data_IF_873532064659
#
_entry.id   IF_873532064659
#
_cell.length_a   1.000
_cell.length_b   1.000
_cell.length_c   1.000
_cell.angle_alpha   90.00
_cell.angle_beta   90.00
_cell.angle_gamma   90.00
#
_symmetry.space_group_name_H-M   'P 1'
#
loop_
_entity.id
_entity.type
_entity.pdbx_description
1 polymer ?
#
# COMPACT_ATOMS: atom_id res chain seq x y z
N UNK A 1 -53.48 18.72 -18.93
CA UNK A 1 -51.87 19.02 -19.53
C UNK A 1 -51.80 19.64 -20.67
N UNK A 2 -51.08 20.17 -21.24
CA UNK A 2 -50.66 20.89 -22.08
C UNK A 2 -49.82 20.99 -23.31
N UNK A 3 -50.06 21.01 -24.86
CA UNK A 3 -49.56 20.84 -25.93
C UNK A 3 -48.43 21.66 -26.01
N UNK A 4 -46.83 21.77 -26.28
CA UNK A 4 -45.86 22.67 -26.65
C UNK A 4 -45.22 21.44 -27.75
N UNK A 5 -44.82 22.14 -29.06
CA UNK A 5 -43.81 22.09 -29.88
C UNK A 5 -43.89 20.49 -29.88
N UNK A 6 -45.03 19.83 -30.16
CA UNK A 6 -45.58 18.27 -30.41
C UNK A 6 -45.37 17.41 -28.62
N UNK A 7 -44.87 17.98 -27.70
CA UNK A 7 -44.69 17.30 -26.72
C UNK A 7 -46.05 17.92 -25.28
N UNK A 8 -46.53 16.38 -25.11
CA UNK A 8 -47.25 17.05 -23.82
C UNK A 8 -46.94 17.09 -22.34
N UNK A 9 -46.76 18.13 -21.69
CA UNK A 9 -46.62 18.35 -20.33
C UNK A 9 -47.70 18.15 -19.12
N UNK A 10 -47.50 17.48 -18.30
CA UNK A 10 -48.22 17.89 -17.16
C UNK A 10 -48.75 19.05 -16.65
N UNK A 11 -49.62 19.29 -16.23
CA UNK A 11 -49.61 20.12 -15.53
C UNK A 11 -50.26 20.17 -13.89
N UNK A 12 -48.90 20.28 -13.36
CA UNK A 12 -49.32 20.02 -11.71
C UNK A 12 -49.80 21.18 -10.46
N UNK A 13 -50.90 20.90 -10.39
CA UNK A 13 -51.75 21.83 -9.04
C UNK A 13 -50.90 21.22 -8.07
N UNK A 14 -50.42 22.26 -7.13
CA UNK A 14 -49.99 22.21 -5.60
C UNK A 14 -50.23 23.58 -4.99
N UNK A 15 -50.00 22.89 -3.46
CA UNK A 15 -50.13 24.49 -2.54
C UNK A 15 -49.17 24.75 -2.27
N UNK A 16 -49.14 26.75 -2.01
CA UNK A 16 -47.80 27.24 -1.61
C UNK A 16 -46.98 26.35 -0.67
N UNK A 17 -45.78 26.57 -0.78
CA UNK A 17 -44.55 25.62 -0.32
C UNK A 17 -44.57 25.64 1.58
N UNK A 18 -45.42 26.63 1.61
CA UNK A 18 -45.56 27.32 3.26
C UNK A 18 -46.87 26.17 4.01
N UNK A 19 -47.73 26.14 3.17
CA UNK A 19 -48.99 25.45 2.95
C UNK A 19 -48.70 24.49 3.47
N UNK A 20 -47.38 23.48 3.05
CA UNK A 20 -47.26 22.09 2.95
C UNK A 20 -46.33 21.70 3.57
N UNK A 21 -45.85 22.28 4.65
CA UNK A 21 -44.83 22.03 5.28
C UNK A 21 -45.14 20.94 6.40
N UNK A 22 -46.46 21.03 7.32
CA UNK A 22 -46.61 20.62 8.22
C UNK A 22 -48.13 19.79 7.89
N UNK A 23 -48.04 18.70 8.53
CA UNK A 23 -49.30 17.71 8.44
C UNK A 23 -50.47 18.50 8.92
N UNK A 24 -50.71 19.47 9.84
CA UNK A 24 -51.86 20.23 9.96
C UNK A 24 -52.33 21.17 8.40
N UNK A 25 -51.39 20.98 7.33
CA UNK A 25 -52.05 21.21 6.47
C UNK A 25 -53.21 20.51 5.33
N UNK A 26 -53.50 19.13 5.99
CA UNK A 26 -54.36 18.64 5.87
C UNK A 26 -55.93 18.97 6.16
N UNK A 27 -55.74 19.70 7.35
CA UNK A 27 -57.18 19.85 7.68
C UNK A 27 -57.37 21.08 6.66
N UNK A 28 -57.22 21.84 5.93
CA UNK A 28 -57.23 22.73 4.81
C UNK A 28 -57.50 22.21 3.48
N UNK A 29 -57.16 21.42 3.26
CA UNK A 29 -57.38 20.58 2.04
C UNK A 29 -59.01 19.44 2.03
N UNK A 30 -60.00 20.37 1.34
CA UNK A 30 -61.20 19.64 1.78
C UNK A 30 -61.50 18.95 0.28
N UNK A 31 -62.48 18.18 0.61
CA UNK A 31 -62.90 16.77 -0.21
C UNK A 31 -64.69 16.93 -0.43
N UNK A 32 -64.99 17.16 -1.49
CA UNK A 32 -66.64 16.88 -1.76
C UNK A 32 -67.14 15.33 -1.75
N UNK A 33 -68.18 15.34 -0.90
CA UNK A 33 -68.33 13.80 -0.67
C UNK A 33 -69.22 13.96 -2.16
N UNK A 34 -69.34 12.63 -2.70
CA UNK A 34 -69.97 12.41 -3.81
C UNK A 34 -71.71 11.87 -2.94
N UNK A 35 -72.12 11.51 -2.27
CA UNK A 35 -73.51 11.29 -1.72
C UNK A 35 -74.17 12.67 -1.10
N UNK A 36 -73.20 13.26 -0.08
CA UNK A 36 -73.85 14.51 0.61
C UNK A 36 -73.91 16.29 -0.61
N UNK A 37 -72.95 16.17 -1.29
CA UNK A 37 -72.53 17.22 -1.62
C UNK A 37 -71.29 17.88 -0.88
N UNK A 38 -71.40 18.18 0.35
CA UNK A 38 -70.59 18.65 1.41
C UNK A 38 -69.29 18.77 1.56
N UNK A 39 -68.15 19.81 1.81
CA UNK A 39 -66.64 19.79 2.10
C UNK A 39 -66.44 19.24 3.18
N UNK A 40 -65.78 18.18 3.31
CA UNK A 40 -64.96 17.28 4.26
C UNK A 40 -63.92 17.78 4.36
N UNK A 41 -63.24 17.57 5.33
CA UNK A 41 -61.68 18.17 5.52
C UNK A 41 -60.89 16.89 5.31
N UNK A 42 -59.87 16.72 4.39
CA UNK A 42 -58.89 15.81 4.09
C UNK A 42 -58.62 15.03 5.65
N UNK A 43 -58.24 15.87 6.42
CA UNK A 43 -57.34 15.52 7.86
C UNK A 43 -58.27 14.66 9.08
N UNK A 44 -59.98 14.33 8.44
CA UNK A 44 -61.04 13.24 9.08
C UNK A 44 -61.17 12.71 8.00
N UNK A 45 -60.93 12.18 6.96
CA UNK A 45 -60.78 10.86 5.70
C UNK A 45 -59.47 10.47 5.85
N UNK A 46 -58.24 10.17 6.87
CA UNK A 46 -57.23 9.87 6.34
C UNK A 46 -56.06 9.53 8.09
N UNK A 47 -55.44 8.84 7.91
CA UNK A 47 -54.86 8.70 9.18
C UNK A 47 -53.27 8.98 8.33
N UNK A 48 -52.38 9.24 9.39
CA UNK A 48 -51.15 9.47 8.78
C UNK A 48 -50.25 9.03 9.63
N UNK A 49 -49.15 8.37 9.21
CA UNK A 49 -47.93 7.62 9.94
C UNK A 49 -46.53 8.09 9.57
N UNK A 50 -45.78 8.70 10.51
CA UNK A 50 -44.77 8.74 10.10
C UNK A 50 -44.02 7.46 9.93
N UNK A 51 -43.23 7.60 9.07
CA UNK A 51 -42.16 6.39 8.92
C UNK A 51 -41.05 7.07 8.07
N UNK A 52 -40.08 6.36 9.08
CA UNK A 52 -38.42 6.42 8.24
C UNK A 52 -38.42 6.20 7.15
N UNK A 53 -38.14 7.16 6.07
CA UNK A 53 -37.39 5.94 4.71
C UNK A 53 -36.23 6.59 4.55
N UNK A 54 -35.61 5.71 3.58
CA UNK A 54 -34.48 5.87 2.99
C UNK A 54 -34.35 7.03 2.02
N UNK A 55 -33.56 7.93 2.04
CA UNK A 55 -33.61 9.21 0.97
C UNK A 55 -32.60 8.82 -0.32
N UNK A 56 -31.72 7.72 -0.36
CA UNK A 56 -31.51 7.39 -1.37
C UNK A 56 -31.12 5.61 -1.41
N UNK A 57 -32.14 4.96 -2.50
CA UNK A 57 -31.73 3.34 -2.57
C UNK A 57 -30.89 3.21 -3.31
N UNK A 58 -29.46 2.43 -2.65
CA UNK A 58 -28.48 2.24 -2.84
C UNK A 58 -28.41 1.03 -3.65
N UNK A 59 -27.84 0.97 -4.87
CA UNK A 59 -27.88 -0.19 -5.13
C UNK A 59 -26.47 -0.67 -5.99
N UNK A 60 -25.42 -1.75 -5.48
CA UNK A 60 -24.48 -2.51 -5.79
C UNK A 60 -24.25 -3.64 -6.28
N UNK A 61 -23.71 -3.65 -7.44
CA UNK A 61 -23.60 -5.09 -8.56
C UNK A 61 -25.49 -5.47 -8.60
N UNK A 62 -26.51 -4.85 -8.97
CA UNK A 62 -27.74 -4.36 -9.35
C UNK A 62 -28.39 -5.10 -8.57
N UNK A 63 -27.96 -5.16 -7.37
CA UNK A 63 -28.71 -5.56 -5.45
C UNK A 63 -28.92 -4.27 -4.94
N UNK A 64 -29.55 -4.19 -3.84
CA UNK A 64 -29.51 -3.61 -2.77
C UNK A 64 -29.04 -3.46 -1.68
N UNK A 65 -28.37 -2.34 -1.65
CA UNK A 65 -26.76 -2.33 -0.74
C UNK A 65 -27.48 -0.70 0.04
N UNK A 66 -26.67 -1.16 1.42
CA UNK A 66 -26.47 -0.12 2.05
C UNK A 66 -24.88 -0.29 2.51
N UNK A 67 -24.38 1.05 2.61
CA UNK A 67 -23.07 1.46 2.65
C UNK A 67 -22.93 2.36 3.97
N UNK A 68 -22.63 1.67 4.79
CA UNK A 68 -21.59 1.81 6.24
C UNK A 68 -20.44 1.76 6.36
N UNK A 69 -20.26 3.78 6.43
CA UNK A 69 -18.64 4.21 6.89
C UNK A 69 -18.45 4.25 8.25
N UNK A 70 -17.53 4.06 9.23
CA UNK A 70 -16.91 3.89 10.04
C UNK A 70 -15.52 4.18 10.06
N UNK A 71 -14.75 5.04 10.99
CA UNK A 71 -13.75 4.89 11.38
C UNK A 71 -12.96 4.12 12.64
N UNK A 72 -11.88 3.86 12.99
CA UNK A 72 -11.61 2.70 13.68
C UNK A 72 -11.22 3.89 14.99
N UNK A 73 -11.17 3.41 15.80
CA UNK A 73 -10.64 3.97 17.46
C UNK A 73 -9.32 3.50 17.22
N UNK A 74 -8.28 4.41 18.16
CA UNK A 74 -7.40 4.07 18.76
C UNK A 74 -7.30 2.84 19.38
N UNK A 75 -6.32 1.91 18.97
CA UNK A 75 -5.87 0.80 19.52
C UNK A 75 -6.74 -0.78 19.22
N UNK A 76 -7.36 -0.65 18.08
CA UNK A 76 -7.84 -1.30 17.00
C UNK A 76 -7.29 -1.25 15.55
N UNK A 77 -7.10 -2.74 15.37
CA UNK A 77 -6.32 -2.51 13.38
C UNK A 77 -7.77 -2.78 13.00
N UNK A 78 -7.31 -2.55 11.65
CA UNK A 78 -8.29 -2.65 10.37
C UNK A 78 -8.31 -4.34 9.90
N UNK A 79 -8.01 -5.35 10.24
CA UNK A 79 -7.82 -6.22 10.43
C UNK A 79 -8.86 -7.23 11.74
N UNK A 80 -8.97 -6.39 12.87
CA UNK A 80 -9.94 -6.58 13.49
C UNK A 80 -11.11 -6.34 13.42
N UNK A 81 -10.88 -5.18 13.11
CA UNK A 81 -12.49 -4.46 12.68
C UNK A 81 -13.13 -4.98 11.46
N UNK A 82 -12.15 -5.42 10.85
CA UNK A 82 -12.67 -6.42 9.58
C UNK A 82 -13.65 -7.88 9.48
N UNK A 83 -12.52 -8.68 10.71
CA UNK A 83 -12.93 -9.89 11.27
C UNK A 83 -13.96 -9.79 12.19
N UNK A 84 -13.95 -8.68 12.77
CA UNK A 84 -15.13 -8.51 14.06
C UNK A 84 -16.99 -7.97 12.95
N UNK A 85 -16.81 -7.48 11.93
CA UNK A 85 -17.87 -7.07 11.12
C UNK A 85 -18.26 -8.51 10.44
N UNK A 86 -17.05 -9.16 9.97
CA UNK A 86 -17.49 -10.11 9.49
C UNK A 86 -18.28 -11.61 10.35
N UNK A 87 -17.89 -11.78 11.56
CA UNK A 87 -18.68 -12.87 12.80
C UNK A 87 -19.91 -12.12 13.21
N UNK A 88 -19.89 -10.33 13.19
CA UNK A 88 -21.10 -10.23 13.15
C UNK A 88 -22.44 -10.34 12.21
N UNK A 89 -22.02 -10.05 11.53
CA UNK A 89 -22.40 -10.35 10.09
C UNK A 89 -23.23 -12.05 9.87
N UNK A 90 -22.02 -12.40 10.06
CA UNK A 90 -22.53 -14.08 10.19
C UNK A 90 -23.55 -14.65 11.10
N UNK A 91 -23.11 -13.91 12.58
CA UNK A 91 -24.32 -14.27 12.88
C UNK A 91 -25.58 -12.95 12.98
N UNK A 92 -25.95 -12.25 12.62
CA UNK A 92 -27.04 -11.10 12.53
C UNK A 92 -27.43 -11.49 11.15
N UNK A 93 -27.31 -11.76 10.59
CA UNK A 93 -27.69 -11.68 8.65
C UNK A 93 -26.67 -12.76 7.61
N UNK A 94 -26.78 -13.46 7.93
CA UNK A 94 -26.04 -14.49 7.11
C UNK A 94 -26.34 -14.84 5.74
N UNK A 95 -27.96 -14.35 5.48
CA UNK A 95 -27.95 -14.57 4.03
C UNK A 95 -27.81 -12.98 3.62
N UNK A 96 -27.09 -12.27 3.90
CA UNK A 96 -26.70 -10.77 3.39
C UNK A 96 -24.48 -10.91 3.04
N UNK A 97 -24.74 -10.45 1.52
CA UNK A 97 -22.98 -9.92 1.35
C UNK A 97 -22.69 -9.14 2.02
N UNK A 98 -21.40 -9.07 2.16
CA UNK A 98 -20.57 -8.26 2.31
C UNK A 98 -19.78 -7.75 1.45
N UNK A 99 -19.73 -6.28 1.00
CA UNK A 99 -18.84 -6.02 0.20
C UNK A 99 -17.96 -5.09 1.06
N UNK A 100 -16.65 -4.59 1.17
CA UNK A 100 -15.59 -4.21 1.37
C UNK A 100 -15.60 -3.05 0.45
N UNK A 101 -15.38 -1.86 0.37
CA UNK A 101 -14.48 -0.99 -0.24
C UNK A 101 -13.53 0.06 0.51
N UNK A 102 -12.65 0.72 -0.25
CA UNK A 102 -11.89 1.30 0.50
C UNK A 102 -10.68 0.92 0.35
N UNK A 103 -9.97 1.33 2.22
CA UNK A 103 -8.99 0.40 2.30
C UNK A 103 -9.30 -1.01 2.81
N UNK A 104 -10.75 -1.15 3.09
CA UNK A 104 -10.84 -2.93 3.57
C UNK A 104 -10.79 -3.48 2.50
N UNK A 105 -11.20 -3.25 1.12
CA UNK A 105 -11.03 -3.79 0.19
C UNK A 105 -9.24 -4.02 -0.09
N UNK A 106 -8.56 -3.33 -0.34
CA UNK A 106 -7.29 -3.15 -0.47
C UNK A 106 -6.47 -4.42 0.35
N UNK A 107 -6.84 -4.17 1.43
CA UNK A 107 -6.20 -4.93 2.74
C UNK A 107 -6.58 -6.20 2.36
N UNK A 108 -8.03 -6.84 1.63
CA UNK A 108 -8.44 -7.96 1.81
C UNK A 108 -7.75 -8.10 0.19
N UNK A 109 -8.26 -7.72 -0.95
CA UNK A 109 -7.47 -8.03 -1.90
C UNK A 109 -5.80 -8.27 -2.16
N UNK A 110 -5.35 -7.35 -1.93
CA UNK A 110 -3.40 -6.71 -1.98
C UNK A 110 -2.70 -8.51 -0.91
N UNK A 111 -3.61 -8.67 0.06
CA UNK A 111 -2.58 -9.39 1.11
C UNK A 111 -2.24 -10.96 0.41
N UNK A 112 -2.30 -11.87 -0.17
CA UNK A 112 -2.62 -12.85 -1.08
C UNK A 112 -1.17 -12.61 -2.08
N UNK A 113 -1.82 -11.63 -3.07
CA UNK A 113 -0.79 -11.23 -3.96
C UNK A 113 0.54 -10.69 -3.60
N UNK A 114 0.90 -9.60 -2.60
CA UNK A 114 2.10 -9.18 -2.25
C UNK A 114 3.06 -10.33 -2.23
N UNK A 115 2.84 -11.05 -1.17
CA UNK A 115 3.87 -12.57 -0.90
C UNK A 115 4.35 -13.45 -2.76
N UNK A 116 3.39 -13.41 -3.50
CA UNK A 116 3.82 -13.61 -4.82
C UNK A 116 4.77 -12.71 -5.34
N UNK A 117 4.45 -11.09 -5.54
CA UNK A 117 5.06 -9.99 -5.90
C UNK A 117 6.38 -10.02 -5.34
N UNK A 118 6.82 -10.21 -3.63
CA UNK A 118 7.60 -10.34 -3.08
C UNK A 118 8.78 -11.54 -3.21
N UNK A 119 8.29 -12.21 -3.61
CA UNK A 119 8.97 -13.33 -3.88
C UNK A 119 9.71 -13.58 -5.39
N UNK A 120 8.68 -12.83 -6.03
CA UNK A 120 9.16 -12.58 -7.76
C UNK A 120 10.38 -11.76 -7.98
N UNK A 121 10.13 -10.51 -7.04
CA UNK A 121 10.79 -9.81 -6.66
C UNK A 121 11.97 -9.92 -6.34
N UNK A 122 12.72 -11.23 -5.09
CA UNK A 122 14.25 -11.37 -4.95
C UNK A 122 13.91 -12.49 -5.75
N UNK A 123 13.34 -13.01 -7.03
CA UNK A 123 14.02 -14.20 -7.59
C UNK A 123 14.47 -13.39 -8.54
N UNK A 124 13.26 -11.82 -9.56
CA UNK A 124 14.38 -11.12 -10.84
C UNK A 124 15.22 -10.71 -10.07
N UNK A 125 15.21 -9.82 -8.74
CA UNK A 125 17.16 -9.48 -8.28
C UNK A 125 18.26 -10.56 -8.24
N UNK A 126 17.62 -11.65 -7.81
CA UNK A 126 19.15 -12.72 -7.86
C UNK A 126 19.42 -12.72 -9.16
N UNK A 127 18.72 -13.21 -10.25
CA UNK A 127 18.43 -13.68 -11.60
C UNK A 127 19.54 -12.90 -12.35
N UNK A 128 19.26 -10.98 -12.14
CA UNK A 128 19.77 -10.18 -12.44
C UNK A 128 21.49 -10.27 -11.83
N UNK A 129 21.41 -10.10 -10.98
CA UNK A 129 22.79 -10.36 -10.23
C UNK A 129 23.44 -11.11 -10.75
N UNK A 130 23.09 -12.80 -10.40
CA UNK A 130 23.70 -13.87 -11.05
C UNK A 130 24.49 -13.45 -12.77
N UNK A 131 23.76 -12.87 -13.15
CA UNK A 131 24.00 -12.63 -14.40
C UNK A 131 25.04 -11.31 -14.62
N UNK A 132 25.02 -10.52 -13.99
CA UNK A 132 25.58 -9.27 -13.83
C UNK A 132 27.30 -9.81 -12.96
N UNK A 133 27.26 -10.89 -12.22
CA UNK A 133 28.55 -11.00 -11.73
C UNK A 133 28.93 -12.64 -12.34
N UNK A 134 28.54 -13.32 -12.93
CA UNK A 134 28.36 -14.24 -13.93
C UNK A 134 29.20 -15.48 -12.74
N UNK A 135 27.89 -15.48 -11.45
CA UNK A 135 28.22 -16.13 -10.70
C UNK A 135 26.76 -16.59 -9.87
N UNK A 136 26.53 -17.87 -9.18
CA UNK A 136 25.71 -17.69 -8.61
C UNK A 136 25.87 -17.35 -6.80
N UNK A 137 26.77 -17.81 -6.55
CA UNK A 137 27.40 -17.45 -4.80
C UNK A 137 27.67 -15.60 -4.87
N UNK A 138 27.53 -14.81 -5.76
CA UNK A 138 27.66 -13.88 -4.74
C UNK A 138 26.59 -12.90 -4.60
N UNK A 139 25.10 -13.65 -5.82
CA UNK A 139 23.73 -12.66 -5.62
C UNK A 139 23.75 -13.66 -4.10
N UNK A 140 23.64 -14.46 -3.59
CA UNK A 140 23.28 -15.46 -2.86
C UNK A 140 24.09 -14.23 -1.41
N UNK A 141 25.26 -14.15 -1.54
CA UNK A 141 25.59 -13.15 -0.28
C UNK A 141 24.97 -11.62 -0.09
N UNK A 142 24.63 -11.45 -1.20
CA UNK A 142 23.74 -10.28 -1.38
C UNK A 142 22.77 -10.38 -1.02
N UNK A 143 21.69 -11.10 -1.81
CA UNK A 143 20.32 -11.70 -0.93
C UNK A 143 20.13 -11.44 0.63
N UNK A 144 21.32 -12.43 1.24
CA UNK A 144 21.18 -12.57 2.53
C UNK A 144 20.89 -11.04 3.55
N UNK A 145 21.52 -10.02 2.97
CA UNK A 145 21.34 -9.03 4.11
C UNK A 145 19.73 -8.18 3.96
N UNK A 146 18.92 -9.07 2.71
CA UNK A 146 17.45 -8.62 2.70
C UNK A 146 16.91 -8.90 3.36
N UNK A 147 16.99 -10.39 4.55
CA UNK A 147 15.73 -10.26 6.06
C UNK A 147 16.27 -9.29 7.07
N UNK A 148 17.67 -8.90 6.36
CA UNK A 148 17.88 -8.00 8.40
C UNK A 148 17.29 -6.54 7.66
N UNK A 149 17.16 -6.14 6.43
CA UNK A 149 16.58 -4.75 6.06
C UNK A 149 15.06 -5.36 6.07
N UNK A 150 14.41 -6.07 5.59
CA UNK A 150 13.05 -6.19 6.02
C UNK A 150 12.63 -6.72 7.59
N UNK A 151 13.22 -7.04 8.73
CA UNK A 151 13.46 -6.53 9.90
C UNK A 151 13.72 -5.59 10.57
N UNK A 152 14.44 -4.75 9.99
CA UNK A 152 14.64 -2.95 10.13
C UNK A 152 13.31 -2.52 9.99
N UNK A 153 12.62 -2.65 9.00
CA UNK A 153 11.77 -2.19 8.38
C UNK A 153 10.82 -2.24 9.39
N UNK A 154 9.98 -3.58 9.90
CA UNK A 154 9.09 -4.23 10.70
C UNK A 154 9.21 -3.41 11.81
N UNK A 155 10.60 -3.40 12.69
CA UNK A 155 10.80 -3.37 13.86
C UNK A 155 10.46 -1.49 14.16
N UNK A 156 10.77 -1.07 13.33
CA UNK A 156 10.33 0.47 12.77
C UNK A 156 9.12 0.52 12.64
N UNK A 157 8.23 -0.27 11.92
CA UNK A 157 6.70 0.06 12.28
C UNK A 157 6.41 -0.12 13.37
N UNK A 158 6.73 -1.10 14.16
CA UNK A 158 5.79 -1.34 15.74
C UNK A 158 6.37 -0.02 16.34
N UNK A 159 7.57 0.28 16.91
CA UNK A 159 8.11 1.24 17.36
C UNK A 159 7.50 2.64 17.05
N UNK A 160 6.97 3.13 15.70
CA UNK A 160 6.39 4.05 15.47
C UNK A 160 4.74 4.32 15.59
N UNK A 161 4.51 2.96 16.22
CA UNK A 161 2.79 2.37 16.24
C UNK A 161 2.14 2.79 14.45
N UNK A 162 2.97 2.76 13.92
CA UNK A 162 2.46 2.05 12.72
C UNK A 162 1.74 1.47 11.98
N UNK A 163 0.70 1.26 11.28
CA UNK A 163 -0.60 -0.28 11.03
C UNK A 163 0.81 -1.02 9.59
N UNK A 164 0.26 -2.53 9.72
CA UNK A 164 0.98 -2.69 8.60
C UNK A 164 -0.26 -2.84 7.62
N UNK A 165 0.04 -2.02 6.29
CA UNK A 165 -0.67 -1.98 5.12
C UNK A 165 -0.40 -2.24 4.25
N UNK A 166 -0.80 -1.91 2.53
CA UNK A 166 -0.29 -1.89 1.22
C UNK A 166 0.39 -1.41 0.99
N UNK A 167 0.72 -0.03 1.42
CA UNK A 167 2.24 0.63 1.45
C UNK A 167 3.12 0.86 1.86
N UNK A 168 3.25 -0.06 3.33
CA UNK A 168 4.26 -0.80 4.14
C UNK A 168 4.61 -1.99 2.93
N UNK A 169 4.09 -2.95 3.19
CA UNK A 169 4.47 -3.73 1.98
C UNK A 169 5.04 -3.49 0.85
N UNK A 170 4.42 -2.74 -0.27
CA UNK A 170 5.43 -1.83 -1.16
C UNK A 170 6.53 -1.42 -0.79
N UNK A 171 6.35 -0.93 0.41
CA UNK A 171 8.12 -0.11 0.57
C UNK A 171 8.78 -1.33 1.34
N UNK A 172 8.37 -2.42 1.75
CA UNK A 172 8.91 -3.84 1.90
C UNK A 172 9.63 -4.11 0.44
N UNK A 173 8.78 -4.06 -0.93
CA UNK A 173 9.72 -4.43 -1.99
C UNK A 173 10.81 -3.24 -2.51
N UNK A 174 10.73 -2.21 -2.26
CA UNK A 174 11.41 -1.19 -2.50
C UNK A 174 12.67 -1.23 -2.09
N UNK A 175 12.32 -1.66 -0.60
CA UNK A 175 13.94 -1.76 0.27
C UNK A 175 14.77 -3.43 -0.34
N UNK A 176 13.93 -4.10 -0.83
CA UNK A 176 15.16 -5.10 -1.43
C UNK A 176 15.95 -4.15 -2.37
N UNK A 177 15.98 -3.59 -3.33
CA UNK A 177 16.42 -2.82 -4.19
C UNK A 177 17.15 -2.06 -3.63
N UNK A 178 16.76 -0.94 -2.78
CA UNK A 178 17.68 0.06 -1.78
C UNK A 178 18.91 -0.60 -1.58
N UNK A 179 18.30 -1.60 -0.24
CA UNK A 179 19.32 -2.42 0.58
C UNK A 179 20.76 -3.06 -0.53
N UNK A 180 20.28 -4.02 -1.32
CA UNK A 180 21.05 -4.29 -2.16
C UNK A 180 22.35 -3.38 -2.57
N UNK A 181 21.67 -2.81 -2.79
CA UNK A 181 22.78 -1.81 -3.84
C UNK A 181 23.71 -1.47 -3.11
N UNK A 182 23.76 -1.47 -1.63
CA UNK A 182 25.21 -1.21 -0.52
C UNK A 182 26.30 -2.49 -0.64
N UNK A 183 25.24 -4.18 -0.88
CA UNK A 183 25.79 -5.04 -1.07
C UNK A 183 26.61 -5.35 -1.87
N UNK A 184 26.08 -4.74 -3.37
CA UNK A 184 26.72 -4.83 -4.45
C UNK A 184 27.58 -4.06 -4.78
N UNK A 185 27.90 -2.86 -3.55
CA UNK A 185 29.38 -1.85 -4.00
C UNK A 185 30.04 -2.44 -3.82
N UNK A 186 30.17 -3.27 -2.39
CA UNK A 186 31.34 -3.93 -1.96
C UNK A 186 31.58 -5.12 -2.61
N UNK A 187 30.69 -6.14 -2.85
CA UNK A 187 31.28 -7.09 -3.88
C UNK A 187 31.78 -6.94 -5.16
N UNK A 188 31.00 -6.18 -5.54
CA UNK A 188 31.42 -5.51 -7.12
C UNK A 188 33.78 -5.36 -7.08
N UNK A 189 33.50 -4.23 -5.82
CA UNK A 189 34.86 -3.85 -5.61
C UNK A 189 35.69 -5.06 -5.04
N UNK A 190 35.31 -5.67 -4.12
CA UNK A 190 36.27 -7.14 -3.46
C UNK A 190 36.74 -7.67 -5.28
N UNK A 191 35.53 -7.91 -5.78
CA UNK A 191 35.74 -8.77 -7.11
C UNK A 191 37.14 -7.90 -8.20
N UNK A 192 36.67 -6.86 -8.53
CA UNK A 192 38.24 -5.88 -8.74
C UNK A 192 39.25 -6.50 -8.09
N UNK A 193 39.12 -6.34 -6.96
CA UNK A 193 40.99 -6.31 -6.17
C UNK A 193 40.99 -7.41 -6.25
N UNK A 194 40.12 -8.85 -6.46
CA UNK A 194 40.99 -10.02 -6.64
C UNK A 194 41.42 -10.20 -8.14
N UNK A 195 40.79 -9.57 -8.96
CA UNK A 195 41.21 -9.86 -10.26
C UNK A 195 43.00 -9.14 -10.28
N UNK A 196 43.35 -7.96 -9.59
CA UNK A 196 44.90 -7.82 -9.59
C UNK A 196 45.42 -8.56 -8.68
N UNK A 197 45.21 -9.95 -8.85
CA UNK A 197 45.40 -10.63 -7.83
C UNK A 197 46.04 -10.80 -6.36
N UNK A 198 45.27 -9.81 -5.59
CA UNK A 198 45.39 -9.54 -3.46
C UNK A 198 44.58 -10.79 -3.37
N UNK A 199 45.11 -11.04 -2.32
CA UNK A 199 44.77 -12.37 -1.39
C UNK A 199 43.09 -12.01 -0.87
N UNK A 200 42.23 -12.70 -0.63
CA UNK A 200 41.08 -12.71 -0.55
C UNK A 200 40.47 -11.48 0.44
N UNK A 201 41.43 -12.10 2.11
CA UNK A 201 40.87 -11.43 3.14
C UNK A 201 41.91 -10.25 2.74
N UNK A 202 42.85 -9.62 1.78
CA UNK A 202 43.48 -8.31 2.16
C UNK A 202 42.74 -7.34 1.05
N UNK A 203 41.57 -8.35 0.25
CA UNK A 203 40.68 -7.16 -0.72
C UNK A 203 39.60 -7.07 -0.44
N UNK A 204 39.05 -8.01 0.76
CA UNK A 204 38.23 -7.38 1.79
C UNK A 204 38.13 -6.13 2.60
N UNK A 205 38.67 -6.55 3.16
CA UNK A 205 39.38 -5.16 3.83
C UNK A 205 39.95 -3.74 3.16
N UNK A 206 40.67 -3.94 2.09
CA UNK A 206 41.06 -3.06 1.41
C UNK A 206 39.53 -2.12 0.97
N UNK A 207 38.67 -2.94 0.15
CA UNK A 207 37.43 -2.68 -0.46
C UNK A 207 36.26 -2.22 1.10
N UNK A 208 35.80 -2.51 2.08
CA UNK A 208 35.60 -2.58 3.12
C UNK A 208 35.92 -0.57 3.40
N UNK A 209 37.48 -0.95 3.87
CA UNK A 209 37.49 1.08 4.04
C UNK A 209 37.08 1.54 2.90
N UNK A 210 37.82 1.24 1.80
CA UNK A 210 37.71 2.45 0.38
C UNK A 210 36.04 2.73 0.56
N UNK A 211 35.09 1.76 0.20
CA UNK A 211 34.00 2.08 0.30
C UNK A 211 32.72 2.42 1.45
N UNK A 212 33.32 2.42 2.65
CA UNK A 212 32.61 2.69 3.87
C UNK A 212 32.26 4.44 3.77
N UNK A 213 33.34 5.21 3.55
CA UNK A 213 32.60 6.60 3.25
C UNK A 213 31.74 6.83 2.27
N UNK A 214 31.58 6.51 0.78
CA UNK A 214 30.33 6.07 0.03
C UNK A 214 28.94 5.81 0.29
N UNK A 215 29.46 4.35 1.17
CA UNK A 215 27.79 3.55 1.37
C UNK A 215 27.27 4.39 2.32
N UNK A 216 27.97 5.30 3.59
CA UNK A 216 27.37 5.85 4.57
C UNK A 216 26.58 7.28 3.94
N UNK A 217 27.68 8.06 2.78
CA UNK A 217 26.96 9.13 2.49
C UNK A 217 25.35 9.05 1.79
N UNK A 218 25.55 7.74 0.95
CA UNK A 218 24.66 7.51 0.10
C UNK A 218 23.10 6.82 1.01
N UNK A 219 23.71 6.35 1.79
CA UNK A 219 22.83 5.78 3.33
C UNK A 219 21.89 6.99 3.70
N UNK A 220 22.44 7.86 4.35
CA UNK A 220 22.28 9.05 5.11
C UNK A 220 21.42 9.80 4.46
N UNK A 221 22.10 9.94 3.35
CA UNK A 221 21.39 10.52 2.17
C UNK A 221 19.80 9.92 1.63
N UNK A 222 19.92 8.84 1.45
CA UNK A 222 18.21 8.16 1.64
C UNK A 222 17.70 8.27 3.05
N UNK A 223 18.19 8.15 3.96
CA UNK A 223 17.34 8.08 4.92
C UNK A 223 17.11 9.81 5.64
N UNK A 224 17.43 10.39 5.38
CA UNK A 224 17.47 11.95 5.54
C UNK A 224 16.22 12.35 4.60
N UNK A 225 16.32 11.72 2.91
CA UNK A 225 15.51 11.93 2.42
C UNK A 225 13.98 11.53 2.86
N UNK A 226 13.48 10.55 3.39
CA UNK A 226 12.61 9.86 4.08
C UNK A 226 12.25 10.88 5.73
N UNK A 227 12.65 11.34 6.24
CA UNK A 227 12.66 12.14 7.15
C UNK A 227 11.09 12.73 7.14
N UNK A 228 11.35 13.89 6.11
CA UNK A 228 10.28 14.28 5.29
C UNK A 228 8.43 13.38 5.95
N UNK A 229 8.39 12.16 5.20
CA UNK A 229 7.40 11.53 5.15
C UNK A 229 7.03 10.55 6.58
N UNK A 230 8.10 10.60 7.46
CA UNK A 230 7.90 10.50 8.93
C UNK A 230 7.48 11.44 9.75
N UNK A 231 7.42 12.94 9.50
CA UNK A 231 7.59 13.95 10.54
C UNK A 231 6.37 14.66 9.67
N UNK A 232 5.98 14.29 8.68
CA UNK A 232 5.59 15.06 7.90
C UNK A 232 3.82 15.40 7.99
N UNK A 233 3.67 15.70 9.45
CA UNK A 233 2.07 15.55 10.33
C UNK A 233 1.62 16.77 9.72
N UNK A 234 1.86 17.45 8.62
CA UNK A 234 1.44 18.48 7.70
C UNK A 234 -0.12 18.88 7.53
N UNK A 235 -0.83 18.47 8.88
CA UNK A 235 -2.12 18.34 8.59
C UNK A 235 -2.87 17.10 8.31
N UNK A 236 -3.76 17.09 8.89
CA UNK A 236 -4.90 16.09 8.68
C UNK A 236 -5.49 15.77 6.85
N UNK A 237 -4.77 14.79 6.46
CA UNK A 237 -5.12 14.81 5.27
C UNK A 237 -5.05 13.49 4.29
N UNK A 238 -5.79 13.23 3.26
CA UNK A 238 -6.04 11.91 2.99
C UNK A 238 -4.63 11.10 2.83
N UNK A 239 -4.00 10.42 2.90
CA UNK A 239 -2.78 9.36 2.50
C UNK A 239 -1.44 9.72 3.43
N UNK A 240 -1.89 10.46 4.99
CA UNK A 240 -0.96 10.53 5.83
C UNK A 240 -0.47 9.03 6.77
N UNK A 241 -1.43 8.31 6.39
CA UNK A 241 -1.26 6.91 7.25
C UNK A 241 -0.16 6.05 6.28
N UNK A 242 -0.68 6.09 4.71
CA UNK A 242 0.51 5.80 3.78
C UNK A 242 1.59 6.19 3.62
N UNK A 243 2.22 7.81 3.82
CA UNK A 243 3.39 8.50 3.98
C UNK A 243 4.00 8.00 4.79
N UNK A 244 3.08 7.77 6.32
CA UNK A 244 4.15 7.13 7.44
C UNK A 244 4.70 5.80 7.01
N UNK A 245 3.68 4.90 6.83
CA UNK A 245 3.87 3.51 6.64
C UNK A 245 5.10 3.74 5.45
N UNK A 246 5.23 3.99 4.86
CA UNK A 246 6.19 4.06 3.92
C UNK A 246 7.74 4.48 3.84
N UNK A 247 7.49 5.49 4.60
CA UNK A 247 8.23 6.41 5.21
C UNK A 247 9.13 5.70 5.93
N UNK A 248 8.23 5.50 6.98
CA UNK A 248 8.69 4.00 8.54
C UNK A 248 9.92 2.85 8.02
N UNK A 249 9.12 2.49 7.14
CA UNK A 249 9.35 1.26 6.35
C UNK A 249 10.54 1.24 5.92
N UNK A 250 11.53 2.08 4.91
CA UNK A 250 12.01 2.70 4.09
C UNK A 250 13.04 3.12 5.54
N UNK A 251 12.93 3.76 6.09
CA UNK A 251 14.04 4.45 6.87
C UNK A 251 14.72 3.26 8.21
N UNK A 252 13.44 2.63 8.98
CA UNK A 252 14.06 1.49 9.40
C UNK A 252 14.72 0.47 9.08
N UNK A 253 14.22 -0.02 7.61
CA UNK A 253 14.91 -1.29 7.07
C UNK A 253 16.16 -1.01 6.73
N UNK A 254 16.45 0.56 5.93
CA UNK A 254 18.06 1.29 5.51
C UNK A 254 18.67 1.27 6.73
N UNK A 255 18.06 1.74 7.90
CA UNK A 255 19.32 2.25 9.22
C UNK A 255 20.11 0.59 9.50
N UNK A 256 19.04 -0.43 9.83
CA UNK A 256 19.49 -1.45 10.17
C UNK A 256 20.36 -2.30 8.95
N UNK A 257 19.33 -2.61 7.97
CA UNK A 257 20.39 -2.79 6.66
C UNK A 257 21.87 -2.31 6.44
N UNK A 258 21.77 -0.99 6.33
CA UNK A 258 23.53 -0.56 6.09
C UNK A 258 24.47 -1.07 7.21
N UNK A 259 24.05 -1.08 8.27
CA UNK A 259 25.10 -1.25 9.87
C UNK A 259 24.97 -2.65 9.32
N UNK A 260 24.89 -3.61 9.29
CA UNK A 260 24.48 -5.54 9.18
C UNK A 260 25.03 -5.20 8.02
N UNK A 261 24.83 -4.72 6.64
CA UNK A 261 25.24 -4.85 5.36
C UNK A 261 27.52 -4.77 5.29
N UNK A 262 27.35 -3.84 6.47
CA UNK A 262 29.10 -3.46 6.72
C UNK A 262 29.63 -4.09 7.13
N UNK A 263 28.66 -4.92 8.14
CA UNK A 263 29.58 -6.81 8.60
C UNK A 263 29.05 -8.19 8.17
N UNK A 264 27.99 -8.37 7.74
CA UNK A 264 27.01 -9.53 7.33
C UNK A 264 28.26 -9.48 5.81
N UNK A 265 27.99 -8.78 4.95
CA UNK A 265 28.39 -8.62 3.78
C UNK A 265 30.01 -9.41 3.16
N UNK A 266 30.81 -8.59 4.19
CA UNK A 266 32.36 -9.16 4.28
C UNK A 266 32.71 -10.37 4.43
N UNK A 267 31.92 -10.63 5.90
CA UNK A 267 32.09 -12.00 6.81
C UNK A 267 31.60 -13.12 5.79
N UNK A 268 30.35 -12.53 4.79
CA UNK A 268 29.60 -14.39 4.70
C UNK A 268 30.63 -13.85 2.82
N UNK A 269 30.99 -12.79 2.66
CA UNK A 269 32.16 -13.09 0.85
C UNK A 269 33.61 -14.29 1.49
N UNK A 270 34.25 -13.80 2.47
CA UNK A 270 34.92 -14.74 2.97
C UNK A 270 34.91 -16.45 3.41
N UNK A 271 33.44 -16.38 3.84
CA UNK A 271 33.02 -17.51 3.88
C UNK A 271 32.71 -18.84 3.09
N UNK A 272 32.09 -17.57 2.04
CA UNK A 272 31.76 -18.37 0.93
C UNK A 272 32.54 -18.37 -0.41
N UNK A 273 33.02 -17.45 -0.62
CA UNK A 273 34.15 -17.01 -1.52
C UNK A 273 35.11 -18.20 -1.50
N UNK A 274 35.85 -18.50 -0.96
CA UNK A 274 36.43 -19.71 -0.97
C UNK A 274 36.73 -20.78 -1.43
N UNK A 275 35.31 -20.76 -2.01
CA UNK A 275 34.92 -22.28 -2.76
C UNK A 275 34.84 -21.50 -4.58
N UNK A 276 34.71 -20.20 -4.75
CA UNK A 276 34.59 -19.55 -5.60
C UNK A 276 35.72 -19.35 -6.50
N UNK A 277 35.59 -19.81 -8.52
CA UNK A 277 36.98 -19.62 -9.01
C UNK A 277 37.19 -18.49 -9.26
N UNK A 278 38.50 -17.97 -9.14
CA UNK A 278 38.99 -16.84 -9.70
C UNK A 278 37.96 -16.61 -10.57
N UNK A 279 37.42 -15.07 -10.57
CA UNK A 279 36.88 -14.70 -12.39
C UNK A 279 37.97 -14.28 -13.40
N UNK A 280 38.16 -15.51 -14.24
CA UNK A 280 39.02 -15.59 -15.63
C UNK A 280 38.76 -14.38 -15.62
N UNK A 281 39.67 -13.15 -16.05
CA UNK A 281 39.85 -12.37 -16.77
C UNK A 281 39.77 -12.77 -18.51
N UNK A 282 39.12 -13.21 -18.70
CA UNK A 282 39.48 -13.54 -20.36
C UNK A 282 38.19 -12.64 -20.90
N UNK A 283 37.10 -12.47 -20.06
CA UNK A 283 35.81 -12.10 -20.53
C UNK A 283 35.75 -10.68 -21.38
N UNK A 284 36.88 -9.95 -20.65
CA UNK A 284 37.56 -8.41 -20.98
C UNK A 284 37.93 -8.21 -22.55
N UNK A 285 39.07 -9.07 -22.35
CA UNK A 285 40.04 -9.19 -23.48
C UNK A 285 39.60 -9.08 -25.08
N UNK A 286 38.44 -9.83 -25.36
CA UNK A 286 37.35 -10.02 -26.42
C UNK A 286 36.61 -8.76 -26.88
N UNK A 287 36.59 -7.50 -26.23
CA UNK A 287 35.86 -6.52 -26.66
C UNK A 287 36.65 -5.83 -27.04
N UNK A 288 37.90 -5.54 -25.91
CA UNK A 288 39.40 -4.73 -26.48
C UNK A 288 40.27 -5.03 -27.59
N UNK A 289 39.46 -6.20 -28.01
CA UNK A 289 40.92 -6.76 -29.56
C UNK A 289 40.11 -6.04 -30.67
N UNK A 290 38.64 -5.70 -30.75
CA UNK A 290 37.78 -5.17 -32.06
C UNK A 290 38.01 -3.57 -31.73
N UNK A 291 38.53 -2.87 -30.92
CA UNK A 291 38.58 -1.29 -30.60
C UNK A 291 39.80 -0.89 -31.11
N UNK A 292 40.99 -1.86 -31.31
CA UNK A 292 42.27 -1.74 -32.21
C UNK A 292 42.44 -2.29 -33.23
N UNK A 293 41.53 -2.76 -34.14
CA UNK A 293 41.55 -3.17 -35.17
C UNK A 293 41.08 -2.36 -36.73
N UNK A 294 41.12 -0.71 -35.98
CA UNK A 294 40.57 0.01 -37.26
C UNK A 294 41.74 0.88 -37.41
#
# INVERSE_FOLDING_TARGET
>A
KFNKLGKEYPIILQQYKDDRKNQQSLSKIFVRSENTGELISLANLVEYKEEGSANKLARYNRQRAITISADIIENYTLDEAIKFLEDTMANVAADKQITWKGKSEELKETSNELYVVFALALLTAYLVMAATFNSFIHPFIIILTVPLAVFGGLVFILFLNSSINVFSQIALIILIGISNKNSILIVDYINQLRLTGKNIEASVKEACYLRFRPILMTSLSTMIAMIPLVIGNIGPGAGEGSRLAVGCTILGGMLISTFFTLYVTPTMYIALAKNTKRIDAVSYTHLRAHETSN
#
